data_IF_945408215100
#
_entry.id   IF_945408215100
#
_cell.length_a   1.000
_cell.length_b   1.000
_cell.length_c   1.000
_cell.angle_alpha   90.00
_cell.angle_beta   90.00
_cell.angle_gamma   90.00
#
_symmetry.space_group_name_H-M   'P 1'
#
loop_
_entity.id
_entity.type
_entity.pdbx_description
1 polymer ?
#
# COMPACT_ATOMS: atom_id res chain seq x y z
N UNK A 1 9.39 -23.28 9.60
CA UNK A 1 9.47 -22.00 8.91
C UNK A 1 8.45 -21.35 8.75
N UNK A 2 7.83 -20.70 8.91
CA UNK A 2 6.58 -20.17 8.43
C UNK A 2 6.84 -18.51 8.15
N UNK A 3 6.66 -19.07 6.32
CA UNK A 3 7.32 -17.96 5.64
C UNK A 3 6.12 -16.77 5.99
N UNK A 4 6.39 -15.84 6.32
CA UNK A 4 5.13 -14.81 6.98
C UNK A 4 5.04 -13.64 5.32
N UNK A 5 3.84 -13.96 5.01
CA UNK A 5 2.91 -13.10 3.80
C UNK A 5 3.06 -12.18 4.24
N UNK A 6 4.31 -11.53 3.28
CA UNK A 6 4.60 -10.11 3.25
C UNK A 6 4.16 -9.60 1.75
N UNK A 7 2.94 -9.25 1.53
CA UNK A 7 3.01 -8.40 0.00
C UNK A 7 3.62 -7.38 -0.24
N UNK A 8 4.35 -6.74 0.50
CA UNK A 8 5.28 -5.53 -0.19
C UNK A 8 6.66 -5.93 -0.23
N UNK A 9 7.29 -6.95 -0.07
CA UNK A 9 8.78 -7.30 0.66
C UNK A 9 9.20 -6.26 1.58
N UNK A 10 10.71 -6.11 2.16
CA UNK A 10 11.14 -5.46 3.28
C UNK A 10 10.76 -3.89 2.45
N UNK A 11 10.30 -2.84 3.28
CA UNK A 11 10.14 -1.57 3.39
C UNK A 11 11.69 -1.20 3.08
N UNK A 12 11.90 -0.65 1.43
CA UNK A 12 13.24 -0.26 1.01
C UNK A 12 12.95 1.24 0.78
N UNK A 13 13.57 1.99 0.21
CA UNK A 13 13.29 3.47 -0.50
C UNK A 13 12.66 3.36 -1.64
N UNK A 14 12.67 2.47 -2.54
CA UNK A 14 11.86 1.62 -3.67
C UNK A 14 9.80 1.65 -2.80
N UNK A 15 10.04 1.36 -1.73
CA UNK A 15 8.48 1.73 -1.38
C UNK A 15 7.78 2.82 -1.82
N UNK A 16 8.62 4.30 -1.06
CA UNK A 16 7.74 5.40 -1.47
C UNK A 16 7.70 6.06 -2.63
N UNK A 17 8.43 5.60 -3.80
CA UNK A 17 8.16 5.96 -5.50
C UNK A 17 7.15 4.75 -5.88
N UNK A 18 7.56 3.90 -5.66
CA UNK A 18 6.85 2.75 -6.75
C UNK A 18 5.83 1.73 -6.23
N UNK A 19 5.67 1.38 -4.94
CA UNK A 19 5.30 0.28 -4.16
C UNK A 19 5.97 -0.93 -4.77
N UNK A 20 5.62 -2.24 -4.74
CA UNK A 20 6.14 -3.27 -4.58
C UNK A 20 5.91 -4.02 -6.03
N UNK A 21 7.58 -3.94 -6.39
CA UNK A 21 8.05 -4.74 -8.00
C UNK A 21 7.57 -5.99 -7.72
N UNK A 22 7.01 -6.70 -8.78
CA UNK A 22 7.27 -8.38 -8.99
C UNK A 22 8.54 -8.27 -9.36
N UNK A 23 8.79 -9.25 -8.24
CA UNK A 23 9.90 -10.46 -8.46
C UNK A 23 9.22 -11.74 -8.99
N UNK A 24 9.57 -11.93 -10.12
CA UNK A 24 9.17 -13.38 -11.17
C UNK A 24 9.63 -12.94 -12.31
N UNK A 25 10.53 -12.80 -12.33
CA UNK A 25 11.10 -13.55 -14.04
C UNK A 25 11.19 -15.07 -14.08
N UNK A 26 9.78 -15.09 -15.18
CA UNK A 26 9.59 -16.39 -15.38
C UNK A 26 10.41 -16.22 -17.17
N UNK A 27 11.33 -17.22 -17.70
CA UNK A 27 12.18 -16.89 -19.23
C UNK A 27 10.73 -16.64 -20.37
N UNK A 28 10.27 -15.79 -20.54
CA UNK A 28 9.10 -16.38 -21.74
C UNK A 28 10.21 -17.08 -22.80
N UNK A 29 9.85 -17.94 -23.94
CA UNK A 29 10.92 -18.44 -25.00
C UNK A 29 10.50 -17.51 -26.44
N UNK A 30 11.88 -17.21 -26.56
CA UNK A 30 12.09 -16.75 -28.24
C UNK A 30 10.67 -16.76 -29.33
N UNK A 31 11.02 -15.75 -29.67
CA UNK A 31 10.02 -15.84 -31.28
C UNK A 31 11.19 -14.59 -31.91
N UNK A 32 11.61 -14.98 -32.94
CA UNK A 32 12.48 -14.61 -34.01
C UNK A 32 11.02 -13.91 -34.90
N UNK A 33 11.50 -12.67 -35.49
CA UNK A 33 10.85 -12.01 -36.54
C UNK A 33 11.47 -11.23 -37.55
N UNK A 34 12.65 -11.31 -37.84
CA UNK A 34 13.00 -9.81 -38.69
C UNK A 34 12.07 -9.06 -39.78
N UNK A 35 12.17 -8.11 -40.01
CA UNK A 35 12.04 -7.18 -41.37
C UNK A 35 11.59 -5.90 -41.00
N UNK A 36 12.42 -5.03 -40.95
CA UNK A 36 13.94 -4.27 -41.58
C UNK A 36 12.25 -3.46 -42.90
N UNK A 37 12.94 -1.92 -43.17
CA UNK A 37 13.21 -1.09 -43.77
C UNK A 37 11.97 0.52 -43.13
N UNK A 38 12.09 1.63 -43.14
CA UNK A 38 13.40 2.62 -43.30
C UNK A 38 12.57 4.14 -43.16
N UNK A 39 13.35 4.86 -42.74
CA UNK A 39 12.78 5.97 -43.10
C UNK A 39 13.06 7.30 -42.18
N UNK A 40 14.36 7.60 -42.79
CA UNK A 40 14.80 9.45 -41.82
C UNK A 40 14.28 10.57 -42.10
N UNK A 41 14.26 11.37 -41.44
CA UNK A 41 13.86 12.88 -41.26
C UNK A 41 13.65 13.47 -40.17
N UNK A 42 15.00 14.60 -40.15
CA UNK A 42 15.08 15.23 -38.45
C UNK A 42 14.66 16.61 -38.37
N UNK A 43 14.61 17.22 -37.64
CA UNK A 43 14.54 18.45 -36.95
C UNK A 43 14.82 18.86 -35.77
N UNK A 44 15.66 19.35 -35.64
CA UNK A 44 16.56 20.39 -34.77
C UNK A 44 16.44 21.72 -34.55
N UNK A 45 16.33 22.11 -33.29
CA UNK A 45 16.36 23.13 -32.35
C UNK A 45 15.46 23.87 -32.26
N UNK A 46 14.90 24.38 -31.56
CA UNK A 46 14.77 25.94 -30.58
C UNK A 46 14.88 25.68 -29.32
N UNK A 47 15.74 26.16 -28.65
CA UNK A 47 15.71 26.29 -27.35
C UNK A 47 15.82 27.78 -26.80
N UNK A 48 14.59 27.85 -26.01
CA UNK A 48 14.79 29.48 -24.93
C UNK A 48 14.15 28.71 -23.91
N UNK A 49 15.61 28.33 -22.81
CA UNK A 49 16.00 28.34 -21.67
C UNK A 49 15.27 29.67 -20.46
N UNK A 50 15.42 29.43 -19.31
CA UNK A 50 14.95 29.07 -18.17
C UNK A 50 13.88 29.74 -17.35
N UNK A 51 13.54 28.89 -16.53
CA UNK A 51 13.49 29.74 -14.94
C UNK A 51 12.90 27.88 -14.29
N UNK A 52 14.09 27.40 -13.85
CA UNK A 52 14.31 26.75 -12.81
C UNK A 52 13.38 25.79 -12.09
N UNK A 53 12.97 24.55 -12.75
CA UNK A 53 13.44 23.23 -12.52
C UNK A 53 14.44 22.97 -12.09
N UNK A 54 15.04 23.02 -10.66
CA UNK A 54 15.87 22.02 -9.83
C UNK A 54 15.15 21.32 -9.94
N UNK A 55 15.70 20.01 -10.43
CA UNK A 55 17.57 19.10 -10.31
C UNK A 55 17.68 18.24 -9.46
N UNK A 56 17.44 17.49 -9.28
CA UNK A 56 17.73 16.21 -8.54
C UNK A 56 17.04 14.77 -9.26
N UNK A 57 17.72 14.16 -10.31
CA UNK A 57 17.74 12.87 -10.53
C UNK A 57 17.36 12.12 -9.32
N UNK A 58 16.94 11.34 -8.67
CA UNK A 58 16.78 10.09 -8.07
C UNK A 58 15.58 9.54 -7.28
N UNK A 59 15.22 8.54 -6.93
CA UNK A 59 14.46 7.74 -6.54
C UNK A 59 14.02 8.42 -5.04
N UNK A 60 12.51 9.26 -5.40
CA UNK A 60 11.91 10.04 -3.70
C UNK A 60 11.85 8.90 -2.76
N UNK A 61 12.67 8.87 -2.04
CA UNK A 61 11.89 8.54 -0.92
C UNK A 61 10.89 9.07 0.26
N UNK A 62 11.24 9.03 2.03
CA UNK A 62 10.68 9.90 2.13
C UNK A 62 10.68 11.14 2.46
N UNK A 63 10.39 12.34 2.85
CA UNK A 63 11.29 13.48 2.60
C UNK A 63 12.28 13.87 3.64
N UNK A 64 13.32 14.19 3.36
CA UNK A 64 15.06 13.98 3.71
C UNK A 64 14.74 14.64 5.24
N UNK A 65 13.90 15.30 5.80
CA UNK A 65 13.84 16.13 7.14
C UNK A 65 12.73 14.84 8.05
N UNK A 66 12.04 14.13 7.41
CA UNK A 66 11.62 13.07 8.31
C UNK A 66 11.92 12.06 8.17
N UNK A 67 12.95 11.68 7.03
CA UNK A 67 13.82 10.52 6.46
C UNK A 67 13.95 9.21 7.71
N UNK A 68 14.64 9.82 8.55
CA UNK A 68 15.23 8.96 10.10
C UNK A 68 14.10 8.52 10.97
N UNK A 69 12.94 9.27 10.99
CA UNK A 69 11.93 9.19 11.81
C UNK A 69 10.79 7.86 11.10
N UNK A 70 10.92 7.94 9.85
CA UNK A 70 10.22 6.87 9.24
C UNK A 70 10.90 5.74 8.71
N UNK A 71 12.42 6.09 8.94
CA UNK A 71 12.98 4.47 9.03
C UNK A 71 13.14 3.70 10.20
N UNK A 72 13.02 4.74 11.54
CA UNK A 72 12.91 3.46 12.55
C UNK A 72 11.78 3.43 12.64
N UNK A 73 10.69 3.85 12.07
CA UNK A 73 8.96 3.10 12.03
C UNK A 73 9.25 2.04 11.23
N UNK A 74 9.91 2.06 10.52
CA UNK A 74 10.09 1.08 9.40
C UNK A 74 10.86 -0.49 9.94
N UNK A 75 12.36 0.25 10.32
CA UNK A 75 12.85 -0.79 11.21
C UNK A 75 11.85 -1.58 12.61
N UNK A 76 11.27 -0.92 13.24
CA UNK A 76 10.13 -1.97 13.82
C UNK A 76 9.56 -2.78 13.61
N UNK A 77 8.98 -2.49 12.54
CA UNK A 77 8.18 -3.77 11.39
C UNK A 77 8.87 -4.79 11.00
N UNK A 78 10.40 -5.01 11.19
CA UNK A 78 11.28 -5.81 11.01
C UNK A 78 11.74 -6.27 12.07
N UNK A 79 11.55 -6.08 13.17
CA UNK A 79 11.20 -6.57 14.15
C UNK A 79 10.07 -7.28 15.70
N UNK A 80 9.37 -7.71 14.79
CA UNK A 80 7.63 -7.96 15.36
C UNK A 80 7.48 -8.48 16.57
N UNK A 81 8.67 -9.44 16.93
CA UNK A 81 8.44 -9.50 18.35
C UNK A 81 8.93 -8.77 19.72
N UNK A 82 9.07 -7.57 19.34
CA UNK A 82 9.57 -6.84 20.32
C UNK A 82 8.52 -5.66 20.47
N UNK A 83 7.33 -6.01 21.43
CA UNK A 83 6.30 -5.65 21.35
C UNK A 83 6.37 -3.58 21.95
N UNK A 84 7.59 -3.66 22.54
CA UNK A 84 7.62 -2.01 23.27
C UNK A 84 7.80 -1.54 22.10
N UNK A 85 9.19 -1.99 21.33
CA UNK A 85 9.65 -1.59 19.77
C UNK A 85 8.17 -0.91 18.90
N UNK A 86 7.09 -1.76 19.11
CA UNK A 86 6.02 -1.69 17.87
C UNK A 86 5.20 -0.51 18.68
N UNK A 87 4.80 -0.57 19.83
CA UNK A 87 4.31 0.16 20.86
C UNK A 87 5.00 1.46 20.60
N UNK A 88 6.23 1.97 20.92
CA UNK A 88 7.02 3.47 20.08
C UNK A 88 6.65 3.86 18.57
N UNK A 89 7.05 2.22 18.03
CA UNK A 89 6.95 3.16 16.61
C UNK A 89 5.50 3.34 16.03
N UNK A 90 4.37 3.08 16.73
CA UNK A 90 3.59 3.23 16.51
C UNK A 90 2.67 4.28 16.66
N UNK A 91 3.20 5.03 17.89
CA UNK A 91 2.78 6.82 18.41
C UNK A 91 3.87 7.60 17.68
N UNK A 92 4.70 6.91 17.22
CA UNK A 92 5.70 8.35 16.27
C UNK A 92 5.13 8.37 15.06
N UNK A 93 4.33 7.06 14.40
CA UNK A 93 4.01 7.10 13.22
C UNK A 93 2.59 7.72 13.37
N UNK A 94 1.86 8.32 14.61
CA UNK A 94 0.72 8.83 14.92
C UNK A 94 1.10 10.36 15.12
N UNK A 95 2.18 10.82 15.49
CA UNK A 95 2.93 11.89 15.75
C UNK A 95 3.23 12.48 14.55
N UNK A 96 3.50 11.31 13.35
CA UNK A 96 4.03 11.59 12.29
C UNK A 96 2.85 12.28 11.16
N UNK A 97 1.75 11.10 10.96
CA UNK A 97 0.37 11.34 10.76
C UNK A 97 -0.02 12.92 10.84
N UNK A 98 0.17 13.12 11.88
CA UNK A 98 -0.65 14.59 12.08
C UNK A 98 0.57 15.50 10.91
N UNK A 99 1.65 15.69 11.58
CA UNK A 99 2.53 16.48 10.98
C UNK A 99 2.43 16.49 9.45
N UNK A 100 2.42 15.91 9.19
CA UNK A 100 2.55 15.65 7.40
C UNK A 100 0.80 15.50 7.24
N UNK A 101 -0.03 15.48 7.89
CA UNK A 101 -1.32 15.94 7.43
C UNK A 101 -1.78 17.79 7.65
N UNK A 102 -1.15 18.50 8.50
CA UNK A 102 -1.09 19.77 8.58
C UNK A 102 0.29 20.23 7.49
N UNK A 103 1.18 19.66 7.02
CA UNK A 103 2.41 20.42 6.10
C UNK A 103 1.86 20.26 4.64
N UNK A 104 1.10 18.71 4.05
CA UNK A 104 0.65 18.43 3.07
C UNK A 104 -0.40 17.94 2.29
N UNK A 105 -1.53 17.84 3.79
CA UNK A 105 -3.05 17.46 3.65
C UNK A 105 -3.11 16.04 3.64
N UNK A 106 -3.99 15.40 3.57
CA UNK A 106 -4.69 14.09 4.18
C UNK A 106 -4.46 13.34 2.82
N UNK A 107 -4.84 14.06 1.46
CA UNK A 107 -4.51 13.30 0.20
C UNK A 107 -3.52 13.35 -0.51
N UNK A 108 -2.36 13.75 0.25
CA UNK A 108 -0.62 13.93 -0.21
C UNK A 108 -0.25 12.48 0.34
N UNK A 109 0.66 11.71 -1.31
CA UNK A 109 1.06 10.84 -1.00
C UNK A 109 1.67 10.32 -0.45
N UNK A 110 2.86 11.12 0.67
CA UNK A 110 3.45 11.19 1.74
C UNK A 110 2.49 10.34 2.93
N UNK A 111 1.39 11.46 3.19
CA UNK A 111 0.57 11.38 4.17
C UNK A 111 0.21 9.70 4.11
N UNK A 112 -0.65 9.23 3.17
CA UNK A 112 -1.16 8.06 2.39
C UNK A 112 -0.18 6.92 2.78
N UNK A 113 1.25 7.15 2.63
CA UNK A 113 2.16 5.77 2.76
C UNK A 113 2.56 6.07 4.12
N UNK A 114 2.51 6.86 4.69
CA UNK A 114 2.51 7.20 6.47
C UNK A 114 1.02 6.53 6.90
N UNK A 115 -0.13 6.30 6.54
CA UNK A 115 -1.12 5.57 7.29
C UNK A 115 -1.60 4.38 6.81
N UNK A 116 -0.25 3.74 5.43
CA UNK A 116 -0.43 2.29 5.57
C UNK A 116 0.64 1.63 6.51
N UNK A 117 2.03 2.56 6.55
CA UNK A 117 2.86 2.30 7.65
C UNK A 117 2.37 1.32 8.97
N UNK A 118 0.82 2.73 9.65
CA UNK A 118 0.39 2.50 10.64
C UNK A 118 -0.66 1.62 10.83
N UNK A 119 -1.24 1.27 9.44
CA UNK A 119 -2.14 -0.51 9.62
C UNK A 119 -1.35 -1.58 10.09
N UNK A 120 -0.02 -1.44 8.89
CA UNK A 120 0.83 -2.35 9.30
C UNK A 120 1.43 -2.44 10.47
N UNK A 121 1.70 -1.43 11.63
CA UNK A 121 2.05 -1.18 12.59
C UNK A 121 0.58 -2.01 13.62
N UNK A 122 -0.26 -1.96 13.55
CA UNK A 122 -1.75 -2.16 13.90
C UNK A 122 -1.58 -3.83 13.78
N UNK A 123 -1.48 -4.22 12.86
CA UNK A 123 -1.50 -5.59 12.38
C UNK A 123 -0.65 -6.54 12.91
N UNK A 124 0.86 -5.94 13.41
CA UNK A 124 2.12 -6.04 13.88
C UNK A 124 1.63 -6.76 15.22
N UNK A 125 1.00 -5.52 16.07
CA UNK A 125 0.45 -5.27 17.34
C UNK A 125 -1.25 -6.52 17.63
N UNK A 126 -1.47 -6.94 16.51
CA UNK A 126 -2.33 -8.57 16.93
C UNK A 126 -3.68 -7.31 16.92
N UNK A 127 -3.33 -6.01 16.78
CA UNK A 127 -4.63 -4.69 16.52
C UNK A 127 -5.51 -4.90 15.03
N UNK A 128 -6.13 -6.34 14.79
CA UNK A 128 -6.68 -6.72 13.71
C UNK A 128 -7.39 -5.74 13.12
N UNK A 129 -8.68 -5.29 13.63
CA UNK A 129 -9.53 -4.37 13.43
C UNK A 129 -8.95 -3.08 12.93
N UNK A 130 -8.08 -2.80 13.87
CA UNK A 130 -7.56 -1.24 13.39
C UNK A 130 -6.47 -1.51 12.05
N UNK A 131 -5.85 -2.45 11.78
CA UNK A 131 -5.20 -2.88 11.08
C UNK A 131 -6.26 -2.98 9.74
N UNK A 132 -7.27 -3.50 9.57
CA UNK A 132 -8.19 -3.38 8.70
C UNK A 132 -8.72 -2.04 7.83
N UNK A 133 -9.15 -1.36 9.27
CA UNK A 133 -10.05 -0.02 8.96
C UNK A 133 -9.02 0.74 8.00
N UNK A 134 -7.29 1.14 8.83
CA UNK A 134 -6.26 1.66 7.98
C UNK A 134 -6.17 1.31 6.98
N UNK A 135 -6.11 -0.08 6.38
CA UNK A 135 -6.04 -0.26 4.91
C UNK A 135 -7.30 -0.11 3.99
N UNK A 136 -8.54 -0.20 4.63
CA UNK A 136 -9.82 0.77 4.12
C UNK A 136 -9.20 2.22 3.98
N UNK A 137 -9.34 2.99 4.54
CA UNK A 137 -9.57 4.50 4.87
C UNK A 137 -8.17 4.43 3.70
N UNK A 138 -6.85 3.81 3.78
CA UNK A 138 -5.50 4.14 2.78
C UNK A 138 -6.24 3.95 1.60
N UNK A 139 -7.04 2.85 1.36
CA UNK A 139 -7.68 2.46 -0.10
C UNK A 139 -8.43 3.43 -0.70
N UNK A 140 -9.14 4.09 0.09
CA UNK A 140 -10.02 5.46 -0.10
C UNK A 140 -9.40 6.01 -1.03
N UNK A 141 -8.29 7.09 0.25
CA UNK A 141 -7.45 8.10 -0.41
C UNK A 141 -6.87 7.07 -1.52
N UNK A 142 -6.23 6.34 -1.95
CA UNK A 142 -5.30 6.45 -2.98
C UNK A 142 -6.33 6.08 -3.93
N UNK A 143 -7.63 5.54 -4.00
CA UNK A 143 -8.42 5.64 -5.33
C UNK A 143 -8.99 6.56 -5.41
N UNK A 144 -8.91 7.33 -4.67
CA UNK A 144 -9.37 9.30 -4.90
C UNK A 144 -8.04 9.60 -5.93
N UNK A 145 -6.79 9.66 -5.22
CA UNK A 145 -5.50 9.77 -5.66
C UNK A 145 -4.92 9.86 -7.09
N UNK A 146 -5.01 8.08 -7.32
CA UNK A 146 -4.50 7.71 -8.38
C UNK A 146 -5.29 6.52 -8.68
N UNK A 147 -7.03 6.66 -8.54
CA UNK A 147 -8.09 5.66 -9.30
C UNK A 147 -8.01 4.65 -8.71
N UNK A 148 -8.85 3.64 -8.60
CA UNK A 148 -9.26 1.97 -7.94
C UNK A 148 -8.53 0.89 -8.70
N UNK A 149 -8.03 1.40 -9.95
CA UNK A 149 -7.63 -0.04 -10.43
C UNK A 149 -5.99 0.24 -10.20
N UNK A 150 -5.67 1.06 -9.54
CA UNK A 150 -4.13 1.82 -8.88
C UNK A 150 -3.50 -0.09 -8.18
N UNK A 151 -2.47 0.21 -8.47
CA UNK A 151 -1.75 -0.98 -7.82
C UNK A 151 -1.90 -1.14 -6.69
N UNK A 152 -1.67 0.34 -5.81
CA UNK A 152 -1.80 0.43 -4.09
C UNK A 152 -2.83 0.29 -3.81
N UNK A 153 -3.93 0.50 -4.06
CA UNK A 153 -5.02 0.90 -4.11
C UNK A 153 -5.92 -0.64 -3.90
N UNK A 154 -5.62 -1.45 -4.80
CA UNK A 154 -5.85 -2.69 -5.08
C UNK A 154 -5.03 -3.63 -3.80
N UNK A 155 -3.48 -3.37 -3.84
CA UNK A 155 -2.97 -3.50 -2.60
C UNK A 155 -3.60 -3.77 -1.43
N UNK A 156 -3.96 -2.36 -1.23
CA UNK A 156 -4.29 -2.09 0.26
C UNK A 156 -6.16 -2.93 0.49
N UNK A 157 -6.64 -3.03 -0.43
CA UNK A 157 -7.91 -3.97 -0.18
C UNK A 157 -7.22 -5.67 0.10
N UNK A 158 -6.57 -5.98 -0.64
CA UNK A 158 -6.08 -7.15 -0.18
C UNK A 158 -5.08 -7.05 0.93
N UNK A 159 -4.87 -6.62 1.14
CA UNK A 159 -4.49 -6.25 3.11
C UNK A 159 -5.62 -6.65 3.70
N UNK A 160 -6.32 -5.57 3.81
CA UNK A 160 -7.45 -5.24 4.56
C UNK A 160 -8.31 -7.17 4.57
N UNK A 161 -8.24 -7.27 3.44
CA UNK A 161 -8.69 -8.70 3.20
C UNK A 161 -7.89 -9.81 4.41
N UNK A 162 -7.08 -9.84 4.25
CA UNK A 162 -5.93 -11.05 4.68
C UNK A 162 -6.33 -10.83 6.01
N UNK A 163 -6.03 -9.32 6.52
CA UNK A 163 -6.09 -8.90 7.94
C UNK A 163 -7.24 -9.06 8.92
N UNK A 164 -8.28 -9.24 7.75
CA UNK A 164 -9.84 -8.98 8.61
C UNK A 164 -9.98 -10.94 9.04
N UNK A 165 -9.38 -11.78 7.22
CA UNK A 165 -9.59 -13.10 7.59
C UNK A 165 -8.64 -13.66 8.33
N UNK A 166 -8.21 -12.68 9.33
CA UNK A 166 -7.02 -12.95 10.45
C UNK A 166 -7.82 -12.50 11.73
N UNK A 167 -9.24 -12.17 11.59
CA UNK A 167 -10.05 -11.76 12.96
C UNK A 167 -10.96 -13.34 13.21
N UNK A 168 -10.75 -14.02 14.73
CA UNK A 168 -11.95 -14.50 15.42
C UNK A 168 -13.10 -14.61 15.01
N UNK A 169 -13.44 -15.45 14.19
CA UNK A 169 -15.15 -15.18 13.57
C UNK A 169 -16.15 -15.13 14.84
N UNK A 170 -17.06 -14.48 14.98
CA UNK A 170 -18.67 -15.04 15.97
C UNK A 170 -18.79 -13.21 16.96
N UNK A 171 -18.11 -12.93 16.05
CA UNK A 171 -17.70 -11.68 17.63
C UNK A 171 -18.76 -10.26 16.41
N UNK A 172 -19.04 -9.58 16.74
CA UNK A 172 -19.59 -8.48 16.08
C UNK A 172 -18.98 -7.45 15.12
N UNK A 173 -17.96 -7.40 16.28
CA UNK A 173 -16.68 -6.19 15.55
C UNK A 173 -16.32 -7.08 14.48
N UNK A 174 -15.89 -8.45 14.03
CA UNK A 174 -15.19 -9.07 12.99
C UNK A 174 -16.43 -8.67 11.97
N UNK A 175 -18.02 -8.86 12.08
CA UNK A 175 -19.26 -8.61 11.51
C UNK A 175 -19.16 -7.20 10.73
N UNK A 176 -18.98 -6.31 11.58
CA UNK A 176 -19.54 -5.07 11.23
C UNK A 176 -18.04 -4.33 10.32
N UNK A 177 -16.97 -5.09 10.99
CA UNK A 177 -15.53 -4.68 9.50
C UNK A 177 -15.80 -5.87 8.55
N UNK A 178 -16.60 -6.47 8.44
CA UNK A 178 -16.21 -6.88 7.22
C UNK A 178 -17.38 -6.75 5.98
N UNK A 179 -18.75 -6.23 6.85
CA UNK A 179 -19.29 -5.40 5.81
C UNK A 179 -19.04 -4.16 5.27
N UNK A 180 -17.82 -3.51 6.41
CA UNK A 180 -17.32 -2.21 5.87
C UNK A 180 -16.24 -2.58 4.29
N UNK A 181 -15.80 -3.48 4.79
CA UNK A 181 -14.73 -4.13 3.93
C UNK A 181 -15.60 -4.64 2.34
N UNK A 182 -16.18 -5.89 2.44
CA UNK A 182 -17.13 -5.51 1.58
C UNK A 182 -17.80 -4.59 0.45
N UNK A 183 -18.05 -3.71 1.42
CA UNK A 183 -18.91 -2.42 0.50
C UNK A 183 -17.68 -1.59 -0.46
N UNK A 184 -16.29 -1.80 0.51
CA UNK A 184 -15.01 -1.05 -0.07
C UNK A 184 -14.74 -2.10 -1.08
N UNK A 185 -14.96 -3.41 -1.14
CA UNK A 185 -14.55 -4.47 -2.12
C UNK A 185 -14.93 -4.04 -3.61
N UNK A 186 -16.17 -4.21 -3.59
CA UNK A 186 -16.82 -4.18 -4.81
C UNK A 186 -16.79 -3.16 -5.83
N UNK A 187 -16.92 -1.80 -5.43
CA UNK A 187 -16.19 -0.52 -6.44
C UNK A 187 -14.89 -0.77 -6.48
N UNK A 188 -13.80 -1.66 -5.74
CA UNK A 188 -12.07 -1.39 -6.17
C UNK A 188 -11.96 -3.33 -6.71
N UNK A 189 -12.49 -3.80 -6.56
CA UNK A 189 -12.19 -5.08 -6.69
C UNK A 189 -12.84 -6.01 -8.09
N UNK A 190 -14.07 -5.01 -7.76
CA UNK A 190 -15.56 -5.77 -8.46
C UNK A 190 -16.32 -6.74 -7.63
N UNK A 191 -17.18 -6.97 -7.67
CA UNK A 191 -18.32 -8.10 -7.03
C UNK A 191 -17.71 -9.43 -7.48
N UNK A 192 -17.79 -9.67 -8.99
CA UNK A 192 -17.04 -11.16 -9.23
C UNK A 192 -15.47 -11.51 -8.57
N UNK A 193 -14.86 -10.54 -8.61
CA UNK A 193 -13.42 -11.45 -7.32
C UNK A 193 -13.52 -11.93 -6.31
N UNK A 194 -12.64 -12.96 -6.50
CA UNK A 194 -12.79 -14.28 -5.65
C UNK A 194 -12.59 -13.79 -3.91
N UNK A 195 -12.01 -12.69 -3.91
CA UNK A 195 -12.04 -11.66 -2.68
C UNK A 195 -13.52 -11.55 -2.08
N UNK A 196 -13.42 -10.49 -2.76
CA UNK A 196 -15.17 -10.01 -2.49
C UNK A 196 -16.31 -11.42 -2.24
N UNK A 197 -16.11 -12.82 -3.58
CA UNK A 197 -17.07 -14.08 -2.94
C UNK A 197 -16.47 -14.09 -1.59
N UNK A 198 -15.30 -14.24 -1.34
CA UNK A 198 -14.55 -15.03 -0.09
C UNK A 198 -15.16 -14.54 0.95
N UNK A 199 -15.44 -13.24 1.21
CA UNK A 199 -15.71 -12.18 2.82
C UNK A 199 -16.81 -12.52 2.31
N UNK A 200 -17.44 -11.89 1.32
CA UNK A 200 -18.89 -12.20 1.66
C UNK A 200 -19.72 -13.69 1.70
N UNK A 201 -19.53 -14.88 1.66
CA UNK A 201 -19.15 -16.25 2.10
C UNK A 201 -18.98 -16.51 3.57
N UNK A 202 -17.73 -15.80 4.28
CA UNK A 202 -17.88 -16.03 5.51
C UNK A 202 -18.31 -15.04 6.64
N UNK A 203 -18.75 -13.69 5.84
CA UNK A 203 -19.97 -13.18 6.67
C UNK A 203 -21.60 -14.02 6.56
N UNK A 204 -21.98 -14.55 5.56
CA UNK A 204 -23.26 -15.22 5.37
C UNK A 204 -23.00 -16.49 6.46
N UNK A 205 -21.60 -17.13 6.68
CA UNK A 205 -21.60 -18.47 7.52
C UNK A 205 -21.94 -17.30 8.91
N UNK A 206 -20.75 -16.54 9.47
CA UNK A 206 -20.98 -15.66 10.43
C UNK A 206 -22.56 -15.34 11.18
N UNK A 207 -23.58 -15.38 10.38
CA UNK A 207 -25.18 -15.05 10.36
C UNK A 207 -25.92 -16.06 10.68
N UNK A 208 -25.74 -17.09 10.04
CA UNK A 208 -26.44 -18.55 10.24
C UNK A 208 -25.77 -19.65 11.23
N UNK A 209 -24.89 -18.76 12.12
CA UNK A 209 -24.27 -19.57 13.19
C UNK A 209 -24.75 -19.15 14.65
#
# INVERSE_FOLDING_TARGET
MQEQYAPWGKATPDFWETGPRRQGTLPSPSTDSQGALDGTAGSEVNAETRETAAGGDGPSGPPAEYRDRVNAIVAALGTPHDAARLVGAAAAAGELDHEFTQRYGEQHANTINLRELRGQLAYQQGQLNVAVRWCLHTAGLQAQLWGRDHRLTRGSMQRAVHYWLSIPRGTQESADTGQELLAMLAPIMGEGSTLYSTVRARLAAERGA
#
